data_IF_463258216109
#
_entry.id   IF_463258216109
#
_cell.length_a   1.000
_cell.length_b   1.000
_cell.length_c   1.000
_cell.angle_alpha   90.00
_cell.angle_beta   90.00
_cell.angle_gamma   90.00
#
_symmetry.space_group_name_H-M   'P 1'
#
loop_
_entity.id
_entity.type
_entity.pdbx_description
1 polymer ?
#
# COMPACT_ATOMS: atom_id res chain seq x y z
N UNK A 1 -47.76 -15.19 -61.56
CA UNK A 1 -47.64 -15.58 -60.46
C UNK A 1 -46.40 -15.25 -59.94
N UNK A 2 -46.46 -13.49 -59.62
CA UNK A 2 -44.62 -13.26 -59.23
C UNK A 2 -44.88 -12.89 -57.61
N UNK A 3 -43.88 -13.96 -57.39
CA UNK A 3 -43.12 -14.15 -55.70
C UNK A 3 -42.19 -13.14 -55.65
N UNK A 4 -42.49 -11.71 -54.56
CA UNK A 4 -41.80 -11.01 -54.25
C UNK A 4 -41.22 -11.89 -52.96
N UNK A 5 -39.89 -11.66 -53.21
CA UNK A 5 -38.99 -11.88 -52.11
C UNK A 5 -38.46 -10.48 -50.81
N UNK A 6 -38.83 -10.44 -49.45
CA UNK A 6 -39.06 -9.54 -48.76
C UNK A 6 -37.47 -9.86 -48.06
N UNK A 7 -36.49 -8.86 -48.44
CA UNK A 7 -35.57 -9.20 -47.71
C UNK A 7 -35.52 -8.73 -46.50
N UNK A 8 -35.37 -8.72 -45.30
CA UNK A 8 -35.32 -8.10 -44.28
C UNK A 8 -33.92 -7.61 -43.35
N UNK A 9 -33.25 -6.82 -43.75
CA UNK A 9 -32.14 -6.67 -43.13
C UNK A 9 -32.10 -5.87 -41.51
N UNK A 10 -31.39 -7.07 -40.81
CA UNK A 10 -31.51 -6.77 -39.65
C UNK A 10 -29.83 -5.57 -38.99
N UNK A 11 -30.34 -4.09 -38.55
CA UNK A 11 -29.05 -3.46 -38.35
C UNK A 11 -28.91 -3.79 -36.74
N UNK A 12 -27.66 -4.48 -36.87
CA UNK A 12 -26.64 -4.56 -35.57
C UNK A 12 -26.38 -3.19 -34.94
N UNK A 13 -27.14 -2.88 -33.87
CA UNK A 13 -26.70 -1.33 -33.36
C UNK A 13 -25.88 -1.88 -32.02
N UNK A 14 -24.61 -1.56 -32.30
CA UNK A 14 -23.89 -1.81 -31.32
C UNK A 14 -23.31 -0.59 -30.18
N UNK A 15 -24.10 -0.92 -29.22
CA UNK A 15 -23.95 0.15 -28.12
C UNK A 15 -22.39 0.15 -27.22
N UNK A 16 -21.87 1.02 -27.94
CA UNK A 16 -20.55 1.99 -27.43
C UNK A 16 -20.61 2.30 -25.95
N UNK A 17 -20.84 1.35 -24.74
CA UNK A 17 -20.89 1.44 -23.20
C UNK A 17 -19.43 2.04 -23.21
N UNK A 18 -19.41 4.08 -23.26
CA UNK A 18 -18.60 4.45 -23.04
C UNK A 18 -18.45 4.50 -21.55
N UNK A 19 -17.24 3.90 -20.94
CA UNK A 19 -16.56 3.97 -19.31
C UNK A 19 -16.73 5.42 -18.97
N UNK A 20 -17.14 5.93 -17.95
CA UNK A 20 -16.62 7.08 -17.73
C UNK A 20 -15.13 6.58 -17.04
N UNK A 21 -14.05 7.49 -17.99
CA UNK A 21 -12.67 7.74 -17.37
C UNK A 21 -12.91 8.57 -16.33
N UNK A 22 -12.48 7.66 -14.98
CA UNK A 22 -12.47 8.16 -13.53
C UNK A 22 -11.47 9.46 -13.97
N UNK A 23 -11.41 10.62 -14.63
CA UNK A 23 -10.38 11.51 -14.20
C UNK A 23 -10.22 12.21 -13.06
N UNK A 24 -9.12 11.23 -12.20
CA UNK A 24 -8.63 11.80 -10.83
C UNK A 24 -7.70 12.95 -10.88
N UNK A 25 -9.14 13.72 -10.23
CA UNK A 25 -8.14 14.97 -10.24
C UNK A 25 -6.52 14.65 -9.45
N UNK A 26 -5.36 15.61 -10.26
CA UNK A 26 -4.54 15.39 -9.75
C UNK A 26 -4.28 15.85 -8.31
N UNK A 27 -3.51 15.05 -7.33
CA UNK A 27 -3.79 15.42 -5.93
C UNK A 27 -2.83 16.55 -6.19
N UNK A 28 -3.31 17.14 -5.42
CA UNK A 28 -2.62 18.70 -4.73
C UNK A 28 -1.88 18.46 -3.89
N UNK A 29 -0.84 17.68 -3.92
CA UNK A 29 0.25 17.38 -3.12
C UNK A 29 1.75 17.42 -3.25
N UNK A 30 2.55 17.04 -2.41
CA UNK A 30 4.13 16.96 -2.55
C UNK A 30 4.19 16.25 -3.32
N UNK A 31 5.14 15.68 -4.36
CA UNK A 31 5.17 14.20 -4.76
C UNK A 31 6.20 14.40 -4.23
N UNK A 32 6.65 12.68 -3.60
CA UNK A 32 7.86 12.11 -3.01
C UNK A 32 8.42 11.81 -4.46
N UNK A 33 7.88 11.21 -5.55
CA UNK A 33 8.70 10.47 -6.40
C UNK A 33 8.26 11.69 -8.02
N UNK A 34 9.23 11.54 -8.65
CA UNK A 34 9.27 12.09 -10.07
C UNK A 34 9.03 11.77 -11.27
N UNK A 35 9.17 10.20 -11.08
CA UNK A 35 9.03 8.94 -11.82
C UNK A 35 10.50 8.53 -12.81
N UNK A 36 11.71 9.17 -12.42
CA UNK A 36 12.83 8.98 -12.99
C UNK A 36 14.29 8.78 -12.18
N UNK A 37 13.82 9.61 -10.84
CA UNK A 37 14.93 9.33 -10.18
C UNK A 37 14.68 8.98 -8.47
N UNK A 38 15.68 8.58 -7.73
CA UNK A 38 15.73 8.23 -6.19
C UNK A 38 15.95 9.64 -6.02
N UNK A 39 15.87 10.51 -6.32
CA UNK A 39 16.05 11.87 -5.31
C UNK A 39 15.27 12.22 -4.55
N UNK A 40 16.01 11.87 -3.19
CA UNK A 40 15.51 12.17 -1.89
C UNK A 40 14.71 10.91 -0.83
N UNK A 41 15.62 9.89 -1.29
CA UNK A 41 15.34 8.51 -1.05
C UNK A 41 16.62 7.66 -0.79
N UNK A 42 16.83 6.82 -0.30
CA UNK A 42 18.15 6.45 0.37
C UNK A 42 17.92 5.20 0.97
N UNK A 43 18.58 3.98 0.51
CA UNK A 43 18.75 2.51 0.58
C UNK A 43 19.54 1.76 -0.14
N UNK A 44 19.91 0.55 0.19
CA UNK A 44 20.71 -0.34 -0.62
C UNK A 44 20.61 -0.57 -1.95
N UNK A 45 22.07 -0.04 -2.66
CA UNK A 45 21.49 0.44 -4.23
C UNK A 45 21.74 -0.43 -5.37
N UNK A 46 22.07 -2.17 -4.48
CA UNK A 46 21.87 -2.67 -5.37
C UNK A 46 20.61 -3.61 -5.17
N UNK A 47 19.76 -3.31 -4.52
CA UNK A 47 17.91 -3.85 -4.28
C UNK A 47 16.72 -2.53 -5.02
N UNK A 48 17.38 -1.71 -5.47
CA UNK A 48 16.64 -0.21 -5.47
C UNK A 48 16.91 0.41 -6.74
N UNK A 49 16.12 0.19 -7.55
CA UNK A 49 16.12 0.62 -9.27
C UNK A 49 14.80 2.16 -9.42
N UNK A 50 15.25 2.93 -10.13
CA UNK A 50 13.81 3.61 -11.28
C UNK A 50 13.65 2.69 -12.53
N UNK A 51 12.47 2.08 -12.57
CA UNK A 51 12.03 0.99 -13.83
C UNK A 51 10.99 1.68 -14.11
N UNK A 52 10.42 1.37 -15.71
CA UNK A 52 9.68 1.68 -15.93
C UNK A 52 8.57 3.25 -15.16
N UNK A 53 9.03 4.25 -14.95
CA UNK A 53 8.56 5.06 -14.46
C UNK A 53 8.11 4.90 -12.68
N UNK A 54 8.64 3.64 -12.21
CA UNK A 54 8.10 3.51 -11.01
C UNK A 54 9.51 3.25 -10.33
N UNK A 55 9.77 3.07 -8.94
CA UNK A 55 10.36 2.89 -8.03
C UNK A 55 10.52 1.64 -7.94
N UNK A 56 11.23 0.90 -8.13
CA UNK A 56 11.41 -0.85 -8.11
C UNK A 56 12.30 -1.24 -7.04
N UNK A 57 12.00 -2.47 -6.45
CA UNK A 57 12.87 -2.87 -5.20
C UNK A 57 12.70 -4.24 -5.36
N UNK A 58 13.63 -4.85 -5.44
CA UNK A 58 13.47 -6.74 -5.82
C UNK A 58 15.05 -7.28 -4.81
N UNK A 59 14.45 -8.56 -4.52
CA UNK A 59 15.28 -9.05 -3.89
C UNK A 59 15.64 -10.62 -4.95
N UNK A 60 16.99 -10.82 -4.74
CA UNK A 60 17.28 -11.89 -5.54
C UNK A 60 17.78 -13.36 -4.80
N UNK A 61 17.78 -14.25 -5.39
CA UNK A 61 17.72 -15.96 -5.07
C UNK A 61 19.40 -16.14 -4.18
N UNK A 62 20.31 -15.80 -5.09
CA UNK A 62 21.43 -15.66 -5.33
C UNK A 62 22.05 -14.57 -4.55
N UNK A 63 21.14 -13.30 -3.72
CA UNK A 63 21.87 -12.59 -2.60
C UNK A 63 20.59 -12.20 -2.14
N UNK A 64 20.47 -13.48 -1.37
CA UNK A 64 19.08 -13.21 0.04
C UNK A 64 19.44 -12.29 1.09
N UNK A 65 18.08 -11.36 1.00
CA UNK A 65 18.19 -10.67 2.07
C UNK A 65 18.28 -11.38 3.20
N UNK A 66 19.43 -10.53 4.53
CA UNK A 66 18.91 -11.34 5.94
C UNK A 66 17.77 -10.38 6.51
N UNK A 67 17.52 -9.53 6.55
CA UNK A 67 16.79 -8.92 7.00
C UNK A 67 15.19 -8.04 6.14
N UNK A 68 14.41 -7.45 6.74
CA UNK A 68 13.42 -6.51 6.16
C UNK A 68 14.75 -5.00 6.39
N UNK A 69 14.77 -4.61 4.37
CA UNK A 69 15.53 -3.38 4.32
C UNK A 69 14.62 -2.60 3.40
N UNK A 70 15.00 -1.01 3.67
CA UNK A 70 13.75 -0.36 3.14
C UNK A 70 14.63 0.67 2.73
N UNK A 71 13.71 1.35 1.36
CA UNK A 71 14.15 2.76 0.50
C UNK A 71 13.45 3.45 1.80
N UNK A 72 14.21 4.69 2.15
CA UNK A 72 13.64 5.98 3.01
C UNK A 72 13.94 6.90 2.21
N UNK A 73 12.99 7.82 2.47
CA UNK A 73 12.53 9.32 2.09
C UNK A 73 13.10 9.82 3.54
N UNK A 74 13.75 10.87 3.01
CA UNK A 74 14.36 11.67 4.17
C UNK A 74 13.62 12.69 4.72
N UNK A 75 12.70 12.88 4.54
CA UNK A 75 11.27 13.89 5.32
C UNK A 75 11.09 12.98 6.38
N UNK A 76 10.89 13.77 7.59
CA UNK A 76 9.21 13.53 8.52
C UNK A 76 8.10 13.88 8.00
N UNK A 77 7.42 13.31 8.36
CA UNK A 77 5.86 14.18 8.40
C UNK A 77 5.06 13.58 9.87
N UNK A 78 4.16 14.10 10.44
CA UNK A 78 3.06 14.28 10.79
C UNK A 78 1.88 14.08 10.99
N UNK A 79 0.98 14.84 10.42
CA UNK A 79 -0.65 14.61 10.08
C UNK A 79 -0.14 14.35 8.57
N UNK A 80 -0.83 13.27 7.63
CA UNK A 80 -0.56 13.49 6.90
C UNK A 80 -1.74 12.69 5.84
N UNK A 81 -2.23 12.97 4.66
CA UNK A 81 -2.58 11.51 3.68
C UNK A 81 -1.46 11.62 2.36
N UNK A 82 -1.37 10.13 2.46
CA UNK A 82 -0.56 9.39 1.35
C UNK A 82 -1.15 8.92 0.65
N UNK A 83 -1.00 9.00 -0.64
CA UNK A 83 -1.34 8.12 -2.13
C UNK A 83 -0.06 7.56 -2.53
N UNK A 84 -0.41 6.65 -3.12
CA UNK A 84 0.48 5.73 -4.51
C UNK A 84 -0.24 4.92 -4.92
N UNK A 85 0.27 4.33 -6.07
CA UNK A 85 0.25 3.39 -6.58
C UNK A 85 1.43 2.30 -6.13
N UNK A 86 0.83 0.86 -5.83
CA UNK A 86 2.08 -0.20 -6.08
C UNK A 86 1.60 -1.35 -6.60
N UNK A 87 2.43 -2.28 -7.13
CA UNK A 87 2.20 -3.63 -7.74
C UNK A 87 3.62 -4.68 -7.24
N UNK A 88 2.98 -5.85 -6.40
CA UNK A 88 4.16 -6.58 -6.18
C UNK A 88 3.66 -8.21 -6.99
N UNK A 89 5.28 -8.75 -7.02
CA UNK A 89 4.87 -10.09 -7.34
C UNK A 89 6.08 -10.76 -6.34
N UNK A 90 5.45 -12.15 -5.83
CA UNK A 90 6.42 -12.93 -4.78
C UNK A 90 6.31 -11.78 -3.52
N UNK A 91 6.32 -12.82 -2.46
CA UNK A 91 7.14 -12.17 -1.14
C UNK A 91 5.77 -11.50 -0.36
N UNK A 92 6.28 -10.37 0.65
CA UNK A 92 5.56 -9.31 1.82
C UNK A 92 6.58 -7.96 0.74
N UNK A 93 5.90 -6.89 1.13
CA UNK A 93 6.15 -5.49 1.67
C UNK A 93 5.43 -4.91 2.23
N UNK A 94 5.75 -3.74 2.30
CA UNK A 94 4.74 -2.09 3.58
C UNK A 94 5.36 -1.02 3.01
N UNK A 95 4.10 -0.09 3.36
CA UNK A 95 4.64 1.05 3.62
C UNK A 95 4.64 1.76 4.93
N UNK A 96 6.14 2.20 5.15
CA UNK A 96 6.71 2.49 6.59
C UNK A 96 5.96 4.01 6.66
N UNK A 97 5.31 4.64 7.77
CA UNK A 97 4.90 5.55 7.94
C UNK A 97 5.31 6.00 9.50
N UNK A 98 5.07 7.39 9.98
CA UNK A 98 5.57 8.17 11.03
C UNK A 98 6.33 6.84 11.76
N UNK A 99 7.61 6.58 10.83
CA UNK A 99 8.59 5.34 11.60
C UNK A 99 10.23 6.02 11.90
N UNK A 100 10.93 5.14 11.96
CA UNK A 100 12.88 5.69 12.63
C UNK A 100 13.36 4.87 11.75
N UNK A 101 14.43 5.19 11.22
CA UNK A 101 15.33 4.44 10.88
C UNK A 101 16.14 4.07 12.20
N UNK A 102 16.22 3.34 12.16
CA UNK A 102 16.74 1.89 13.21
C UNK A 102 18.46 2.12 13.04
N UNK A 103 18.69 1.76 11.83
CA UNK A 103 20.33 1.19 11.30
C UNK A 103 20.35 1.55 9.85
N UNK A 104 21.41 2.87 9.75
CA UNK A 104 21.27 3.69 8.45
C UNK A 104 22.38 3.41 7.48
N UNK A 105 23.28 1.97 8.26
CA UNK A 105 23.88 1.22 7.20
C UNK A 105 23.11 -0.24 6.26
N UNK A 106 22.10 -0.72 7.16
CA UNK A 106 21.36 -1.29 6.75
C UNK A 106 19.77 -1.41 6.17
N UNK A 107 19.59 0.00 6.59
CA UNK A 107 18.36 0.83 6.01
C UNK A 107 17.57 0.00 6.96
N UNK A 108 17.64 -0.73 7.87
CA UNK A 108 16.51 -0.85 8.58
C UNK A 108 15.48 -0.01 9.43
N UNK A 109 14.34 -0.10 9.56
CA UNK A 109 13.09 0.49 10.33
C UNK A 109 11.86 0.22 10.89
N UNK A 110 11.73 1.19 11.99
CA UNK A 110 10.52 0.18 13.03
C UNK A 110 9.52 1.25 13.38
N UNK A 111 8.24 0.90 12.90
CA UNK A 111 7.33 2.19 13.10
C UNK A 111 6.23 1.26 12.05
N UNK A 112 4.93 2.38 12.39
CA UNK A 112 3.83 1.45 12.02
C UNK A 112 3.97 1.51 10.14
N UNK A 113 3.39 0.10 10.26
CA UNK A 113 3.74 -0.18 8.59
C UNK A 113 2.14 -0.47 7.42
N UNK A 114 1.97 -0.08 6.52
CA UNK A 114 0.96 -0.50 5.58
C UNK A 114 1.09 -1.59 5.28
N UNK A 115 0.75 -3.37 5.38
CA UNK A 115 1.31 -3.44 5.27
C UNK A 115 0.51 -4.07 3.46
N UNK A 116 1.36 -4.91 2.56
CA UNK A 116 0.87 -5.34 1.39
C UNK A 116 1.61 -7.06 0.84
N UNK A 117 0.91 -7.51 0.51
CA UNK A 117 1.68 -9.32 0.54
C UNK A 117 0.87 -9.54 -0.93
N UNK A 118 1.82 -10.29 -1.69
CA UNK A 118 1.05 -11.09 -2.90
C UNK A 118 0.63 -12.34 -2.74
N UNK A 119 0.08 -12.68 -1.71
CA UNK A 119 -0.87 -13.93 -1.82
C UNK A 119 -2.31 -13.79 -2.16
N UNK A 120 -2.19 -14.24 -3.69
CA UNK A 120 -3.75 -14.91 -4.00
C UNK A 120 -4.88 -15.85 -3.39
N UNK A 121 -3.62 -16.63 -2.06
CA UNK A 121 -4.75 -17.33 -1.65
C UNK A 121 -4.98 -16.87 -0.13
N UNK A 122 -6.58 -16.71 -0.03
CA UNK A 122 -7.44 -16.15 1.31
C UNK A 122 -6.86 -17.17 2.37
N UNK A 123 -7.16 -18.25 2.31
CA UNK A 123 -6.71 -19.97 3.40
C UNK A 123 -5.36 -19.57 4.05
N UNK A 124 -4.35 -18.98 3.23
CA UNK A 124 -2.95 -18.87 3.75
C UNK A 124 -2.89 -17.32 4.82
N UNK A 125 -4.04 -16.96 4.77
CA UNK A 125 -3.91 -15.73 5.55
C UNK A 125 -3.20 -14.62 4.65
N UNK A 126 -3.35 -13.19 4.94
CA UNK A 126 -2.73 -12.56 3.82
C UNK A 126 -2.15 -10.91 4.94
N UNK A 127 -1.41 -10.31 4.93
CA UNK A 127 -1.20 -9.05 5.22
C UNK A 127 -2.09 -7.69 4.52
N UNK A 128 -2.24 -8.31 3.32
CA UNK A 128 -2.51 -7.03 2.53
C UNK A 128 -3.73 -6.11 3.18
N UNK A 129 -3.48 -4.66 3.29
CA UNK A 129 -4.58 -3.88 4.11
C UNK A 129 -4.29 -3.82 5.65
N UNK A 130 -3.42 -4.50 6.33
CA UNK A 130 -3.44 -4.58 7.81
C UNK A 130 -2.70 -2.95 8.30
N UNK A 131 -2.93 -2.88 9.71
CA UNK A 131 -1.76 -2.04 10.65
C UNK A 131 -0.87 -2.67 11.28
N UNK A 132 0.50 -2.55 10.74
CA UNK A 132 1.61 -3.74 11.13
C UNK A 132 2.33 -2.72 12.20
N UNK A 133 3.12 -2.70 13.35
CA UNK A 133 4.15 -1.90 13.86
C UNK A 133 5.64 -2.69 13.49
N UNK A 134 6.35 -2.67 12.72
CA UNK A 134 7.82 -3.27 12.19
C UNK A 134 8.39 -3.17 13.61
N UNK A 135 9.36 -4.02 14.57
CA UNK A 135 10.05 -4.02 15.07
C UNK A 135 9.05 -3.67 16.41
N UNK A 136 7.99 -3.52 16.31
CA UNK A 136 7.39 -2.73 17.70
C UNK A 136 6.07 -3.65 18.16
N UNK A 137 4.58 -3.31 17.96
CA UNK A 137 3.64 -3.77 18.53
C UNK A 137 3.44 -5.49 17.79
N UNK A 138 3.55 -5.07 16.55
CA UNK A 138 3.36 -6.32 15.38
C UNK A 138 2.05 -6.11 15.23
N UNK A 139 1.39 -7.11 15.04
CA UNK A 139 -0.14 -6.54 14.10
C UNK A 139 -0.88 -5.86 14.89
N UNK A 140 -1.13 -4.96 14.44
CA UNK A 140 -2.02 -3.64 15.59
C UNK A 140 -3.52 -4.12 15.09
N UNK A 141 -3.75 -4.16 13.89
CA UNK A 141 -5.15 -3.88 13.67
C UNK A 141 -5.25 -4.93 12.14
N UNK A 142 -6.21 -5.73 12.30
CA UNK A 142 -6.16 -7.31 11.03
C UNK A 142 -7.02 -6.26 9.80
N UNK A 143 -7.36 -6.80 8.70
CA UNK A 143 -8.09 -6.06 7.95
C UNK A 143 -9.60 -6.44 8.15
N UNK A 144 -10.37 -5.61 8.11
CA UNK A 144 -11.60 -5.92 8.52
C UNK A 144 -12.28 -5.13 10.02
N UNK A 145 -11.10 -4.98 10.31
CA UNK A 145 -10.95 -4.01 12.00
C UNK A 145 -11.34 -2.59 12.38
N UNK A 146 -11.87 -2.02 13.11
CA UNK A 146 -10.93 -0.77 13.60
C UNK A 146 -11.32 -1.33 15.17
N UNK A 147 -9.97 -0.77 15.25
CA UNK A 147 -9.10 -0.85 16.74
C UNK A 147 -8.66 0.37 17.02
N UNK A 148 -9.46 0.30 18.87
CA UNK A 148 -9.01 1.24 19.62
C UNK A 148 -8.02 0.53 20.82
N UNK A 149 -6.38 0.98 20.28
CA UNK A 149 -5.34 0.75 21.70
C UNK A 149 -5.48 2.10 23.03
N UNK A 150 -5.87 1.54 24.25
CA UNK A 150 -6.11 2.56 25.15
C UNK A 150 -4.54 3.00 25.94
N UNK A 151 -4.67 4.01 26.69
CA UNK A 151 -3.46 4.45 27.12
C UNK A 151 -2.54 3.23 27.88
N UNK A 152 -3.23 2.21 28.38
CA UNK A 152 -2.72 0.97 29.39
C UNK A 152 -1.60 0.11 28.07
N UNK A 153 -2.51 0.18 26.66
CA UNK A 153 -2.10 -0.68 25.88
C UNK A 153 -2.76 -2.00 25.39
N UNK A 154 -3.89 -2.21 26.13
CA UNK A 154 -5.12 -2.74 25.49
C UNK A 154 -5.80 -2.41 24.31
N UNK A 155 -5.74 -3.41 22.96
CA UNK A 155 -6.44 -3.35 22.23
C UNK A 155 -7.82 -4.07 22.26
N UNK A 156 -8.56 -3.45 21.90
CA UNK A 156 -10.14 -3.34 21.84
C UNK A 156 -10.58 -2.91 20.27
N UNK A 157 -11.23 -4.45 19.75
CA UNK A 157 -12.01 -3.68 18.39
C UNK A 157 -13.35 -3.13 19.04
N UNK A 158 -13.48 -1.97 18.08
CA UNK A 158 -14.63 -0.87 18.22
C UNK A 158 -15.40 -0.64 16.84
N UNK A 159 -15.20 -1.63 16.12
CA UNK A 159 -15.84 -1.44 14.95
C UNK A 159 -15.23 -2.87 14.03
N UNK A 160 -15.81 -2.44 12.78
CA UNK A 160 -15.59 -2.97 11.72
C UNK A 160 -15.15 -2.56 10.20
N UNK A 161 -14.71 -2.26 9.45
CA UNK A 161 -14.59 -1.99 7.88
C UNK A 161 -15.44 -2.86 7.27
N UNK A 162 -15.29 -4.26 7.17
CA UNK A 162 -16.27 -5.32 6.52
C UNK A 162 -15.76 -6.75 6.54
N UNK A 163 -15.94 -7.34 5.86
CA UNK A 163 -15.70 -8.61 5.82
C UNK A 163 -14.19 -9.05 5.24
N UNK A 164 -13.79 -9.52 6.33
CA UNK A 164 -11.87 -9.69 5.83
C UNK A 164 -11.93 -10.39 4.11
N UNK A 165 -12.70 -11.31 3.70
CA UNK A 165 -12.46 -11.83 2.55
C UNK A 165 -13.02 -11.53 1.01
N UNK A 166 -14.17 -10.56 1.91
CA UNK A 166 -14.42 -9.36 0.49
C UNK A 166 -13.83 -8.08 0.38
N UNK A 167 -13.37 -7.78 1.50
CA UNK A 167 -11.99 -6.74 1.61
C UNK A 167 -10.82 -7.14 0.57
N UNK A 168 -10.49 -8.40 0.62
CA UNK A 168 -9.15 -9.34 0.21
C UNK A 168 -9.20 -9.26 -1.30
N UNK A 169 -10.82 -9.20 -1.50
CA UNK A 169 -10.72 -9.78 -3.29
C UNK A 169 -10.88 -7.97 -4.24
N UNK A 170 -10.69 -6.94 -2.97
CA UNK A 170 -10.31 -5.92 -3.53
C UNK A 170 -8.98 -5.71 -4.24
N UNK A 171 -8.53 -6.50 -3.83
CA UNK A 171 -6.90 -6.13 -4.43
C UNK A 171 -6.58 -7.14 -5.63
N UNK A 172 -6.22 -6.70 -6.46
CA UNK A 172 -5.82 -6.60 -7.80
C UNK A 172 -4.30 -7.40 -8.37
N UNK A 173 -4.46 -8.81 -7.48
CA UNK A 173 -2.99 -9.83 -7.71
C UNK A 173 -2.53 -9.50 -8.95
N UNK A 174 -1.18 -9.15 -9.15
CA UNK A 174 -0.05 -8.83 -9.96
C UNK A 174 -0.10 -7.82 -11.09
N UNK A 175 -1.08 -7.03 -10.51
CA UNK A 175 -1.19 -5.27 -11.17
C UNK A 175 -1.39 -4.52 -10.67
N UNK A 176 -1.37 -3.03 -10.42
CA UNK A 176 -1.44 -2.25 -10.21
C UNK A 176 -2.68 -2.03 -8.91
N UNK A 177 -2.45 -1.13 -7.98
CA UNK A 177 -3.07 -1.04 -6.81
C UNK A 177 -3.18 0.31 -6.35
N UNK A 178 -3.61 0.78 -5.98
CA UNK A 178 -3.84 2.16 -5.63
C UNK A 178 -3.86 2.10 -3.87
N UNK A 179 -3.11 2.51 -3.17
CA UNK A 179 -3.04 2.87 -1.45
C UNK A 179 -2.96 4.11 -1.11
N UNK A 180 -4.18 4.26 -0.33
CA UNK A 180 -3.89 5.45 0.53
C UNK A 180 -3.82 5.19 1.94
N UNK A 181 -2.74 6.27 2.83
CA UNK A 181 -2.83 5.97 3.94
C UNK A 181 -2.97 7.20 4.41
N UNK A 182 -4.19 7.18 5.32
CA UNK A 182 -4.15 8.66 6.13
C UNK A 182 -3.85 8.47 7.54
N UNK A 183 -3.21 9.40 8.07
CA UNK A 183 -2.34 9.46 9.83
C UNK A 183 -2.81 10.79 9.88
N UNK A 184 -3.85 11.15 10.69
CA UNK A 184 -4.42 12.23 11.58
C UNK A 184 -4.41 12.05 13.12
N UNK A 185 -3.85 12.89 13.47
CA UNK A 185 -3.71 12.71 15.26
C UNK A 185 -3.14 11.54 15.71
N UNK A 186 -4.31 10.49 16.41
CA UNK A 186 -4.24 9.18 17.13
C UNK A 186 -4.81 8.16 15.74
N UNK A 187 -5.41 8.73 14.83
CA UNK A 187 -6.16 8.09 13.79
C UNK A 187 -4.97 7.48 12.64
N UNK A 188 -5.44 6.41 12.35
CA UNK A 188 -4.56 5.86 11.32
C UNK A 188 -5.23 5.13 10.39
N UNK A 189 -5.59 5.21 8.96
CA UNK A 189 -6.49 4.38 8.11
C UNK A 189 -5.80 4.05 6.90
N UNK A 190 -6.05 3.01 6.29
CA UNK A 190 -5.43 2.08 5.21
C UNK A 190 -6.78 1.98 4.03
N UNK A 191 -6.20 2.55 2.98
CA UNK A 191 -7.24 2.03 1.78
C UNK A 191 -6.86 1.79 0.42
N UNK A 192 -7.25 0.35 0.10
CA UNK A 192 -6.72 -0.09 -1.19
C UNK A 192 -7.99 0.32 -2.28
N UNK A 193 -7.57 0.54 -3.28
CA UNK A 193 -8.53 0.73 -4.15
C UNK A 193 -10.03 1.41 -4.05
N UNK A 194 -9.48 2.62 -3.38
CA UNK A 194 -10.44 3.04 -2.93
C UNK A 194 -11.74 2.88 -1.07
N UNK A 195 -11.21 1.54 -0.80
CA UNK A 195 -11.91 0.78 0.14
C UNK A 195 -10.67 1.26 1.25
N UNK A 196 -11.74 1.23 2.11
CA UNK A 196 -10.76 1.42 3.80
C UNK A 196 -10.53 -0.42 4.42
N UNK A 197 -9.89 -0.43 4.61
CA UNK A 197 -8.85 -1.91 5.28
C UNK A 197 -9.18 -2.31 6.94
N UNK A 198 -8.30 -0.76 7.10
CA UNK A 198 -8.41 -1.42 8.31
C UNK A 198 -8.12 0.07 9.02
N UNK A 199 -8.69 0.63 10.44
CA UNK A 199 -8.51 1.54 11.28
C UNK A 199 -7.92 1.63 12.15
N UNK A 200 -6.64 2.44 12.82
CA UNK A 200 -6.53 2.46 14.04
C UNK A 200 -6.66 3.80 14.87
N UNK A 201 -6.95 3.46 16.24
CA UNK A 201 -7.18 4.86 16.67
C UNK A 201 -6.46 4.77 18.32
N UNK A 202 -4.77 4.70 18.12
CA UNK A 202 -3.76 4.65 19.25
C UNK A 202 -3.47 5.65 20.18
N UNK A 203 -4.83 5.23 21.63
CA UNK A 203 -4.67 6.27 22.34
C UNK A 203 -3.25 5.84 23.71
N UNK A 204 -1.98 5.34 23.13
CA UNK A 204 -1.22 4.36 23.78
C UNK A 204 0.09 5.87 23.16
N UNK A 205 -0.37 7.30 24.34
CA UNK A 205 0.98 7.88 24.06
C UNK A 205 2.36 7.71 24.62
N UNK A 206 2.78 6.86 25.25
CA UNK A 206 4.24 6.13 25.30
C UNK A 206 4.52 5.71 24.04
N UNK A 207 3.53 5.55 23.11
CA UNK A 207 4.33 4.19 22.45
C UNK A 207 4.20 4.78 20.96
N UNK A 208 3.30 5.50 20.76
CA UNK A 208 2.08 5.95 19.58
C UNK A 208 3.28 6.95 19.03
N UNK A 209 3.64 6.88 17.68
CA UNK A 209 4.27 7.99 17.32
C UNK A 209 3.26 9.39 16.32
N UNK A 210 3.83 10.02 16.81
CA UNK A 210 3.03 11.38 16.18
C UNK A 210 3.65 12.01 14.63
N UNK A 211 5.05 11.65 14.14
CA UNK A 211 5.64 11.93 12.90
C UNK A 211 6.59 10.87 13.27
N UNK A 212 7.20 10.84 11.71
CA UNK A 212 8.13 9.82 11.43
C UNK A 212 8.72 9.51 9.90
N UNK A 213 9.42 9.17 9.54
CA UNK A 213 9.90 8.96 8.24
C UNK A 213 8.58 7.96 7.63
N UNK A 214 8.94 8.11 6.01
CA UNK A 214 8.22 7.15 4.74
C UNK A 214 9.20 6.32 4.67
N UNK A 215 9.03 4.84 4.46
CA UNK A 215 9.69 4.28 3.75
C UNK A 215 9.04 2.97 3.34
N UNK A 216 9.72 2.43 2.11
CA UNK A 216 9.26 1.38 1.35
C UNK A 216 9.91 -0.12 1.49
N UNK A 217 9.15 -1.14 1.72
CA UNK A 217 9.86 -2.33 2.48
C UNK A 217 10.12 -3.16 1.19
N UNK A 218 11.70 -4.17 1.58
CA UNK A 218 12.02 -5.14 0.51
C UNK A 218 12.35 -6.30 1.64
N UNK A 219 11.06 -7.53 1.91
CA UNK A 219 10.84 -8.24 2.85
C UNK A 219 11.95 -9.14 2.72
N UNK A 220 12.71 -10.11 4.10
CA UNK A 220 13.58 -10.69 3.70
C UNK A 220 12.41 -12.30 3.70
N UNK A 221 13.59 -13.13 2.89
CA UNK A 221 12.29 -14.41 2.90
C UNK A 221 12.39 -14.83 1.19
N UNK A 222 11.61 -15.12 0.53
CA UNK A 222 11.04 -15.63 -0.20
C UNK A 222 11.54 -14.24 -2.12
N UNK A 223 12.26 -14.60 -3.00
CA UNK A 223 12.22 -13.56 -3.65
C UNK A 223 10.86 -12.77 -4.15
N UNK A 224 10.96 -11.44 -4.38
CA UNK A 224 9.98 -10.66 -4.72
C UNK A 224 10.60 -9.32 -5.57
N UNK A 225 9.38 -8.96 -6.21
CA UNK A 225 9.62 -7.26 -6.82
C UNK A 225 8.46 -6.74 -6.74
N UNK A 226 8.86 -5.41 -5.99
CA UNK A 226 7.49 -4.88 -5.19
C UNK A 226 7.72 -3.37 -6.40
N UNK A 227 6.81 -2.34 -6.26
CA UNK A 227 6.74 -1.14 -7.41
C UNK A 227 6.14 -0.03 -7.06
N UNK A 228 6.32 1.09 -6.86
CA UNK A 228 5.87 1.86 -6.41
C UNK A 228 5.77 2.98 -7.40
N UNK A 229 4.71 3.93 -7.81
CA UNK A 229 4.74 5.24 -8.50
C UNK A 229 3.52 6.07 -8.21
N UNK A 230 3.74 7.08 -8.48
CA UNK A 230 2.46 8.35 -7.93
C UNK A 230 2.31 8.70 -6.63
N UNK A 231 3.61 8.65 -5.71
CA UNK A 231 3.84 8.88 -4.55
C UNK A 231 3.23 10.16 -4.18
N UNK A 232 2.31 10.79 -3.59
CA UNK A 232 1.97 12.08 -3.26
C UNK A 232 1.66 11.85 -1.83
N UNK A 233 1.82 13.14 -0.85
CA UNK A 233 1.82 13.21 0.19
C UNK A 233 1.03 14.52 -0.07
N UNK A 234 0.01 15.03 1.08
CA UNK A 234 -0.75 16.32 1.73
C UNK A 234 -0.26 16.27 3.08
N UNK A 235 0.33 17.37 3.53
CA UNK A 235 0.13 17.75 5.03
C UNK A 235 -0.97 18.73 5.93
#
# INVERSE_FOLDING_TARGET
>A
MNCIRIVLSIASSALLFAHPAFCQEAAKGKKLFDGSTLAGWSGIKANWRVEDGAITGESFADAPLQNNTFLVYEKKFGDFELNCEFKITGGNSGIQYRSKLIDSEKFIVGGYQADIDSQADVTKGSYIGINYEERGRGIIVERGQIVSIEADGKKTRVGSTGDPAALRSKFNVNDWNSYRIVAKGNVCQHYINGVLMSELQDNQADKRASEGIIALQLHAGPTMKVQFKNIVINE
#
